data_IF_188260048446
#
_entry.id   IF_188260048446
#
_cell.length_a   1.000
_cell.length_b   1.000
_cell.length_c   1.000
_cell.angle_alpha   90.00
_cell.angle_beta   90.00
_cell.angle_gamma   90.00
#
_symmetry.space_group_name_H-M   'P 1'
#
loop_
_entity.id
_entity.type
_entity.pdbx_description
1 polymer ?
#
# COMPACT_ATOMS: atom_id res chain seq x y z
N UNK A 1 -8.89 -15.08 9.71
CA UNK A 1 -9.75 -15.27 11.07
C UNK A 1 -10.87 -14.43 12.06
N UNK A 2 -11.56 -14.52 12.34
CA UNK A 2 -12.58 -14.13 12.85
C UNK A 2 -13.03 -14.24 14.75
N UNK A 3 -13.48 -13.55 15.38
CA UNK A 3 -13.78 -14.03 16.89
C UNK A 3 -15.39 -13.65 16.70
N UNK A 4 -16.21 -14.78 16.37
CA UNK A 4 -17.41 -14.79 15.33
C UNK A 4 -18.53 -14.68 16.75
N UNK A 5 -17.95 -14.96 18.14
CA UNK A 5 -19.40 -15.15 19.33
C UNK A 5 -20.58 -16.03 18.82
N UNK A 6 -20.43 -16.76 17.97
CA UNK A 6 -21.43 -17.40 17.17
C UNK A 6 -20.75 -19.01 17.54
N UNK A 7 -22.20 -19.80 18.00
CA UNK A 7 -21.87 -21.26 18.20
C UNK A 7 -22.54 -22.26 17.39
N UNK A 8 -21.29 -22.98 16.76
CA UNK A 8 -21.92 -24.02 15.64
C UNK A 8 -20.78 -25.37 15.61
N UNK A 9 -21.03 -26.60 15.47
CA UNK A 9 -20.66 -27.81 15.50
C UNK A 9 -19.50 -27.66 14.55
N UNK A 10 -20.07 -27.14 13.32
CA UNK A 10 -19.13 -27.33 12.07
C UNK A 10 -17.82 -26.70 12.55
N UNK A 11 -17.50 -25.65 13.49
CA UNK A 11 -15.90 -25.33 13.85
C UNK A 11 -15.64 -25.55 15.09
N UNK A 12 -16.54 -26.81 15.77
CA UNK A 12 -16.46 -27.07 16.87
C UNK A 12 -16.92 -26.67 18.37
N UNK A 13 -17.45 -26.11 18.05
CA UNK A 13 -18.02 -25.39 19.63
C UNK A 13 -19.23 -26.74 20.15
N UNK A 14 -19.60 -26.28 21.14
CA UNK A 14 -20.31 -27.65 22.16
C UNK A 14 -21.67 -27.41 21.43
N UNK A 15 -22.14 -26.26 20.99
CA UNK A 15 -23.71 -26.04 20.74
C UNK A 15 -23.99 -25.62 19.82
N UNK A 16 -25.15 -25.63 19.08
CA UNK A 16 -25.77 -24.70 18.18
C UNK A 16 -26.57 -23.54 18.24
N UNK A 17 -25.81 -22.14 17.98
CA UNK A 17 -26.93 -21.39 17.87
C UNK A 17 -27.78 -20.41 16.92
N UNK A 18 -28.59 -19.66 16.73
CA UNK A 18 -29.23 -18.47 15.57
C UNK A 18 -27.75 -17.87 14.92
N UNK A 19 -27.25 -17.55 15.54
CA UNK A 19 -25.77 -16.79 15.10
C UNK A 19 -24.89 -17.65 14.68
N UNK A 20 -24.67 -19.16 14.75
CA UNK A 20 -24.20 -19.94 14.07
C UNK A 20 -24.55 -20.89 13.17
N UNK A 21 -26.22 -20.42 13.10
CA UNK A 21 -26.53 -21.22 11.81
C UNK A 21 -26.60 -20.22 10.51
N UNK A 22 -26.61 -18.92 10.73
CA UNK A 22 -26.95 -17.85 10.23
C UNK A 22 -25.05 -17.41 9.59
N UNK A 23 -24.10 -17.63 10.24
CA UNK A 23 -22.79 -17.58 9.63
C UNK A 23 -22.53 -18.74 8.94
N UNK A 24 -22.96 -20.06 9.62
CA UNK A 24 -22.55 -21.36 8.31
C UNK A 24 -23.13 -20.88 7.12
N UNK A 25 -24.88 -20.47 6.94
CA UNK A 25 -25.34 -20.02 5.76
C UNK A 25 -23.97 -19.32 5.19
N UNK A 26 -24.07 -18.27 5.30
CA UNK A 26 -23.00 -17.07 4.70
C UNK A 26 -21.77 -17.71 4.20
N UNK A 27 -21.21 -18.81 5.03
CA UNK A 27 -20.01 -19.53 4.94
C UNK A 27 -19.98 -20.51 3.65
N UNK A 28 -21.59 -20.98 3.61
CA UNK A 28 -21.54 -21.91 2.33
C UNK A 28 -21.88 -20.75 1.28
N UNK A 29 -22.77 -19.89 1.23
CA UNK A 29 -23.27 -19.34 -0.08
C UNK A 29 -21.77 -18.35 -0.28
N UNK A 30 -20.60 -18.10 0.41
CA UNK A 30 -19.31 -17.25 0.26
C UNK A 30 -18.03 -18.19 -0.25
N UNK A 31 -19.03 -19.26 -0.86
CA UNK A 31 -18.12 -20.16 -0.90
C UNK A 31 -16.21 -20.50 -0.37
N UNK A 32 -16.38 -20.20 1.01
CA UNK A 32 -15.41 -20.05 1.87
C UNK A 32 -15.67 -21.45 2.89
N UNK A 33 -14.53 -22.12 3.26
CA UNK A 33 -14.40 -23.20 3.92
C UNK A 33 -13.63 -23.15 5.33
N UNK A 34 -14.02 -23.58 6.34
CA UNK A 34 -13.58 -23.76 7.79
C UNK A 34 -12.89 -24.51 8.20
N UNK A 35 -11.61 -23.98 8.39
CA UNK A 35 -10.26 -24.64 8.42
C UNK A 35 -10.18 -25.48 10.08
N UNK A 36 -11.19 -24.74 10.80
CA UNK A 36 -10.83 -25.08 12.27
C UNK A 36 -10.60 -26.86 12.52
N UNK A 37 -10.09 -27.24 13.34
CA UNK A 37 -9.78 -28.91 13.82
C UNK A 37 -9.65 -28.63 15.15
N UNK A 38 -10.75 -30.03 15.48
CA UNK A 38 -10.95 -30.19 16.36
C UNK A 38 -11.84 -29.58 17.48
N UNK A 39 -11.96 -30.07 19.01
CA UNK A 39 -13.19 -28.68 19.65
C UNK A 39 -12.41 -28.38 20.69
N UNK A 40 -10.96 -27.99 20.66
CA UNK A 40 -10.11 -27.30 21.68
C UNK A 40 -10.70 -25.78 21.96
N UNK A 41 -11.13 -25.43 22.96
CA UNK A 41 -11.50 -24.45 23.06
C UNK A 41 -10.50 -23.29 22.55
N UNK A 42 -11.07 -22.33 21.73
CA UNK A 42 -10.46 -20.63 21.45
C UNK A 42 -10.69 -19.87 22.72
N UNK A 43 -11.57 -19.98 23.40
CA UNK A 43 -12.23 -19.06 24.72
C UNK A 43 -12.04 -20.17 25.80
N UNK A 44 -11.14 -19.47 26.86
CA UNK A 44 -11.70 -20.13 28.27
C UNK A 44 -12.13 -18.54 29.57
N UNK A 45 -12.65 -18.55 30.09
CA UNK A 45 -12.92 -17.87 31.07
C UNK A 45 -13.14 -18.68 32.42
N UNK A 46 -12.40 -18.10 33.29
CA UNK A 46 -12.72 -18.68 35.03
C UNK A 46 -12.93 -17.15 35.74
N UNK A 47 -14.04 -17.89 36.53
CA UNK A 47 -14.51 -16.70 37.82
C UNK A 47 -15.14 -17.99 38.73
N UNK A 48 -14.02 -17.99 40.04
CA UNK A 48 -13.90 -18.57 41.48
C UNK A 48 -13.88 -20.25 40.30
N UNK A 49 -15.01 -20.94 41.33
CA UNK A 49 -15.57 -22.25 40.39
C UNK A 49 -15.66 -22.61 39.41
N UNK A 50 -16.29 -21.41 38.94
CA UNK A 50 -17.02 -21.42 37.57
C UNK A 50 -16.07 -21.18 35.99
N UNK A 51 -15.89 -21.99 35.64
CA UNK A 51 -15.18 -22.12 34.14
C UNK A 51 -15.84 -22.26 32.73
N UNK A 52 -16.13 -21.38 31.93
CA UNK A 52 -16.37 -21.25 30.61
C UNK A 52 -15.57 -21.60 29.53
N UNK A 53 -15.85 -22.89 28.64
CA UNK A 53 -14.82 -22.71 27.82
C UNK A 53 -15.57 -22.87 26.51
N UNK A 54 -15.60 -22.21 25.13
CA UNK A 54 -16.04 -22.95 24.07
C UNK A 54 -14.99 -22.40 22.93
N UNK A 55 -15.59 -22.58 21.65
CA UNK A 55 -15.37 -22.39 20.57
C UNK A 55 -15.99 -21.51 19.96
N UNK A 56 -15.16 -19.88 20.05
CA UNK A 56 -15.83 -19.07 18.93
C UNK A 56 -14.92 -18.51 18.27
N UNK A 57 -13.98 -18.25 18.07
CA UNK A 57 -13.05 -18.03 17.21
C UNK A 57 -12.67 -18.98 15.75
N UNK A 58 -12.93 -18.57 14.66
CA UNK A 58 -13.08 -19.14 13.17
C UNK A 58 -11.85 -18.94 12.66
N UNK A 59 -11.29 -20.02 11.88
CA UNK A 59 -10.38 -19.48 10.40
C UNK A 59 -10.96 -20.18 9.17
N UNK A 60 -11.45 -19.04 8.39
CA UNK A 60 -11.63 -19.53 7.07
C UNK A 60 -10.94 -19.14 6.25
N UNK A 61 -10.78 -20.11 5.11
CA UNK A 61 -10.25 -20.00 3.57
C UNK A 61 -11.02 -19.85 2.37
N UNK A 62 -10.57 -19.78 1.46
CA UNK A 62 -11.11 -19.43 -0.02
C UNK A 62 -10.98 -20.82 -0.55
N UNK A 63 -11.31 -21.48 -1.20
CA UNK A 63 -10.98 -22.94 -1.79
C UNK A 63 -9.73 -23.12 -2.85
N UNK A 64 -9.03 -21.57 -2.98
CA UNK A 64 -8.03 -21.40 -3.21
C UNK A 64 -6.46 -21.82 -2.23
N UNK A 65 -7.10 -21.22 -0.71
CA UNK A 65 -6.13 -21.39 0.18
C UNK A 65 -5.95 -22.36 1.12
N UNK A 66 -7.52 -23.08 1.20
CA UNK A 66 -7.70 -24.06 2.28
C UNK A 66 -6.38 -25.47 2.14
N UNK A 67 -6.03 -25.74 1.19
CA UNK A 67 -5.11 -27.13 0.95
C UNK A 67 -3.68 -26.32 1.02
N UNK A 68 -3.99 -25.07 1.16
CA UNK A 68 -2.77 -24.93 1.81
C UNK A 68 -2.10 -24.22 3.29
N UNK A 69 -3.72 -24.43 3.96
CA UNK A 69 -3.05 -24.22 5.26
C UNK A 69 -2.84 -25.56 6.30
N UNK A 70 -1.99 -25.63 6.73
CA UNK A 70 -1.48 -26.54 7.48
C UNK A 70 -1.29 -26.37 9.13
N UNK A 71 -1.39 -27.56 9.65
CA UNK A 71 -0.82 -27.74 11.05
C UNK A 71 -1.90 -26.93 12.41
N UNK A 72 -2.90 -26.89 11.58
CA UNK A 72 -3.92 -25.91 12.27
C UNK A 72 -3.97 -26.58 14.06
N UNK A 73 -4.44 -25.91 14.89
CA UNK A 73 -4.27 -26.49 16.37
C UNK A 73 -4.38 -24.67 16.97
N UNK A 74 -5.07 -25.07 18.31
CA UNK A 74 -5.01 -23.71 19.75
C UNK A 74 -4.07 -24.32 20.04
N UNK A 75 -3.32 -23.34 20.62
CA UNK A 75 -2.29 -23.87 21.53
C UNK A 75 -2.15 -23.31 23.08
N UNK A 76 -1.53 -24.23 23.65
CA UNK A 76 -1.88 -24.45 25.44
C UNK A 76 -1.00 -22.39 26.00
N UNK A 77 -0.27 -21.89 25.34
CA UNK A 77 0.42 -21.45 25.64
C UNK A 77 -0.37 -19.75 26.28
N UNK A 78 0.28 -19.53 27.39
CA UNK A 78 -0.46 -18.37 28.19
C UNK A 78 -0.81 -17.26 27.09
N UNK A 79 -1.66 -16.75 26.68
CA UNK A 79 -2.11 -15.57 25.90
C UNK A 79 -2.03 -14.01 26.83
N UNK A 80 -2.64 -14.51 28.16
CA UNK A 80 -2.44 -13.59 29.04
C UNK A 80 -4.15 -12.84 28.82
N UNK A 81 -5.12 -13.15 27.95
CA UNK A 81 -6.47 -12.96 27.38
C UNK A 81 -7.23 -14.18 27.89
N UNK A 82 -8.60 -14.83 27.71
CA UNK A 82 -9.46 -15.37 28.01
C UNK A 82 -9.97 -16.06 26.92
N UNK A 83 -8.84 -15.57 25.69
CA UNK A 83 -8.68 -16.30 24.18
C UNK A 83 -7.64 -16.98 24.05
N UNK A 84 -7.32 -17.94 23.38
CA UNK A 84 -5.98 -19.17 22.90
C UNK A 84 -5.44 -18.28 22.19
N UNK A 85 -4.36 -18.86 21.92
CA UNK A 85 -4.10 -18.87 20.18
C UNK A 85 -4.15 -19.88 19.71
N UNK A 86 -4.81 -19.43 18.42
CA UNK A 86 -4.56 -20.34 17.26
C UNK A 86 -3.28 -19.99 16.58
N UNK A 87 -3.40 -21.13 16.06
CA UNK A 87 -1.74 -20.95 15.28
C UNK A 87 -2.21 -22.13 13.91
N UNK A 88 -1.47 -22.09 13.01
CA UNK A 88 -0.93 -22.30 11.84
C UNK A 88 -0.16 -21.95 10.64
N UNK A 89 0.16 -22.65 9.55
CA UNK A 89 1.16 -22.47 8.79
C UNK A 89 0.81 -22.13 7.33
N UNK A 90 0.47 -21.51 6.45
CA UNK A 90 0.23 -21.34 5.23
C UNK A 90 1.39 -21.35 4.57
N UNK A 91 1.26 -22.57 3.61
CA UNK A 91 2.07 -23.00 2.78
C UNK A 91 2.54 -21.86 1.39
N UNK A 92 2.90 -20.89 1.53
CA UNK A 92 3.74 -20.40 0.18
C UNK A 92 4.87 -20.17 -0.02
N UNK A 93 4.84 -19.80 -1.52
CA UNK A 93 6.54 -19.29 -1.94
C UNK A 93 7.04 -17.98 -1.00
N UNK A 94 7.92 -18.08 -0.17
CA UNK A 94 8.16 -16.85 0.64
C UNK A 94 9.17 -15.96 -0.79
N UNK A 95 8.03 -15.43 -1.20
CA UNK A 95 8.73 -14.57 -2.13
C UNK A 95 8.89 -13.43 -1.13
N UNK A 96 10.21 -13.20 -1.25
CA UNK A 96 11.04 -12.01 -0.48
C UNK A 96 10.67 -10.87 -1.21
N UNK A 97 9.50 -9.72 -0.66
CA UNK A 97 9.43 -8.53 -1.40
C UNK A 97 10.58 -7.74 -1.26
N UNK A 98 11.65 -7.74 -2.37
CA UNK A 98 12.15 -6.94 -3.15
C UNK A 98 11.98 -5.80 -3.26
N UNK A 99 12.84 -4.14 -3.10
CA UNK A 99 12.66 -3.21 -3.51
C UNK A 99 13.92 -2.03 -3.79
N UNK A 100 14.16 -1.32 -4.53
CA UNK A 100 15.71 -0.60 -4.65
C UNK A 100 15.25 0.87 -3.83
N UNK A 101 15.88 1.01 -2.95
CA UNK A 101 15.70 2.62 -2.22
C UNK A 101 16.74 3.57 -2.80
N UNK A 102 15.77 4.66 -4.10
CA UNK A 102 16.40 6.15 -4.50
C UNK A 102 17.14 6.52 -3.64
N UNK A 103 17.21 6.67 -2.60
CA UNK A 103 18.45 6.97 -1.34
C UNK A 103 19.80 6.23 -1.15
N UNK A 104 19.91 5.13 -1.69
CA UNK A 104 20.74 4.10 -1.69
C UNK A 104 21.29 4.11 -3.17
N UNK A 105 21.12 4.39 -4.07
CA UNK A 105 21.53 4.94 -5.60
C UNK A 105 23.06 5.14 -5.76
N UNK A 106 24.00 4.54 -6.38
CA UNK A 106 25.27 5.40 -6.53
C UNK A 106 25.07 5.71 -7.79
N UNK A 107 25.22 7.34 -7.61
CA UNK A 107 25.19 7.92 -8.52
C UNK A 107 25.74 8.31 -9.73
N UNK A 108 27.18 7.89 -9.34
CA UNK A 108 28.37 8.22 -10.24
C UNK A 108 28.01 6.89 -11.38
N UNK A 109 27.42 5.46 -10.54
CA UNK A 109 27.55 4.29 -11.60
C UNK A 109 25.99 4.79 -12.37
N UNK A 110 25.25 5.07 -11.69
CA UNK A 110 23.83 5.75 -12.60
C UNK A 110 24.45 6.57 -13.76
N UNK A 111 24.82 7.81 -13.33
CA UNK A 111 25.44 8.80 -15.02
C UNK A 111 25.98 8.09 -15.41
N UNK A 112 27.12 7.06 -15.14
CA UNK A 112 27.43 6.27 -16.41
C UNK A 112 26.82 5.38 -17.27
N UNK A 113 26.24 4.88 -16.08
CA UNK A 113 25.16 3.61 -16.89
C UNK A 113 24.19 4.65 -17.98
N UNK A 114 23.74 5.75 -17.75
CA UNK A 114 22.93 6.53 -18.21
C UNK A 114 23.44 7.04 -19.58
N UNK A 115 24.92 7.24 -19.74
CA UNK A 115 25.20 7.79 -20.70
C UNK A 115 25.54 6.70 -21.61
N UNK A 116 25.56 5.39 -21.53
CA UNK A 116 25.88 4.21 -22.05
C UNK A 116 24.35 3.80 -22.56
N UNK A 117 23.67 3.90 -21.65
CA UNK A 117 22.16 3.49 -22.00
C UNK A 117 21.61 4.33 -22.93
N UNK A 118 21.68 5.52 -22.97
CA UNK A 118 21.27 6.40 -23.95
C UNK A 118 21.75 6.86 -25.34
N UNK A 119 23.12 5.96 -25.32
CA UNK A 119 23.76 5.80 -26.48
C UNK A 119 22.80 4.26 -27.47
N UNK A 120 22.46 4.00 -26.12
CA UNK A 120 22.73 2.13 -27.08
C UNK A 120 20.55 2.46 -27.47
N UNK A 121 20.28 3.05 -26.45
CA UNK A 121 18.65 2.97 -27.15
C UNK A 121 18.36 4.18 -28.06
N UNK A 122 19.84 5.23 -28.25
CA UNK A 122 19.36 6.02 -29.19
C UNK A 122 18.01 6.90 -29.90
N UNK A 123 17.22 7.41 -28.88
CA UNK A 123 15.97 8.01 -28.82
C UNK A 123 15.97 9.19 -29.80
N UNK A 124 15.61 8.96 -31.06
CA UNK A 124 15.29 9.62 -32.09
C UNK A 124 14.12 10.34 -32.58
N UNK A 125 14.04 11.44 -33.14
CA UNK A 125 12.50 11.91 -33.61
C UNK A 125 11.87 11.04 -34.52
N UNK A 126 12.43 10.63 -35.68
CA UNK A 126 11.96 10.02 -36.53
C UNK A 126 11.48 8.85 -36.23
N UNK A 127 11.38 8.64 -34.98
CA UNK A 127 11.19 6.93 -34.75
C UNK A 127 9.27 7.32 -33.78
N UNK A 128 9.17 8.33 -33.87
CA UNK A 128 7.59 8.87 -33.07
C UNK A 128 7.59 8.69 -31.85
N UNK A 129 6.81 9.88 -31.21
CA UNK A 129 7.11 10.11 -29.56
C UNK A 129 6.71 8.93 -28.95
N UNK A 130 6.05 7.89 -29.12
CA UNK A 130 6.20 7.01 -27.98
C UNK A 130 7.10 5.99 -28.09
N UNK A 131 8.02 5.87 -29.16
CA UNK A 131 9.20 4.96 -29.05
C UNK A 131 10.14 5.98 -28.70
N UNK A 132 10.48 6.88 -28.81
CA UNK A 132 11.25 7.82 -28.34
C UNK A 132 11.08 7.92 -26.84
N UNK A 133 10.00 8.27 -26.23
CA UNK A 133 9.22 8.18 -24.53
C UNK A 133 9.86 6.99 -23.98
N UNK A 134 9.98 5.74 -24.67
CA UNK A 134 10.04 4.32 -24.15
C UNK A 134 11.41 4.70 -24.07
N UNK A 135 11.84 4.56 -24.99
CA UNK A 135 13.61 4.29 -25.05
C UNK A 135 14.07 5.27 -24.05
N UNK A 136 14.16 6.77 -23.82
CA UNK A 136 14.17 7.38 -22.85
C UNK A 136 13.73 6.87 -21.50
N UNK A 137 12.73 6.64 -21.15
CA UNK A 137 12.41 5.78 -20.00
C UNK A 137 13.24 4.54 -19.60
N UNK A 138 13.79 3.37 -20.66
CA UNK A 138 14.07 2.15 -20.42
C UNK A 138 15.39 2.62 -20.32
N UNK A 139 16.15 3.84 -20.57
CA UNK A 139 17.43 4.45 -20.82
C UNK A 139 17.96 4.33 -18.99
N UNK A 140 16.82 5.24 -18.14
CA UNK A 140 17.03 6.29 -17.09
C UNK A 140 16.51 4.93 -16.17
N UNK A 141 15.33 3.63 -16.06
CA UNK A 141 15.20 2.52 -15.44
C UNK A 141 16.15 1.67 -15.49
N UNK A 142 16.51 0.99 -16.63
CA UNK A 142 17.62 -0.07 -17.01
C UNK A 142 19.21 0.89 -16.09
N UNK A 143 19.68 2.04 -16.50
CA UNK A 143 20.66 2.71 -15.29
C UNK A 143 20.58 2.74 -13.92
N UNK A 144 18.66 2.84 -13.24
CA UNK A 144 18.62 2.59 -11.98
C UNK A 144 18.96 1.46 -11.51
N UNK A 145 18.56 0.55 -12.71
CA UNK A 145 18.14 -1.17 -12.21
C UNK A 145 20.15 -1.56 -11.30
N UNK A 146 20.65 -0.94 -12.75
CA UNK A 146 22.27 -0.98 -12.46
C UNK A 146 23.13 -0.57 -11.37
N UNK A 147 22.34 0.86 -10.87
CA UNK A 147 23.31 1.80 -9.83
C UNK A 147 22.30 1.33 -8.78
N UNK A 148 21.21 0.52 -8.50
CA UNK A 148 20.89 0.58 -7.12
C UNK A 148 20.47 -1.29 -6.94
N UNK A 149 21.04 -1.71 -6.00
CA UNK A 149 20.68 -2.92 -5.69
C UNK A 149 19.28 -3.35 -5.08
N UNK A 150 18.71 -4.40 -5.62
CA UNK A 150 17.78 -4.57 -4.59
C UNK A 150 18.01 -4.98 -3.30
N UNK A 151 17.03 -4.53 -2.37
CA UNK A 151 17.35 -4.53 -1.39
C UNK A 151 15.73 -5.43 -0.20
N UNK A 152 15.82 -6.29 0.43
CA UNK A 152 14.89 -6.84 1.04
C UNK A 152 14.07 -6.39 2.37
N UNK A 153 12.69 -6.33 1.55
CA UNK A 153 11.79 -5.45 3.01
C UNK A 153 12.03 -6.05 4.17
N UNK A 154 12.66 -5.46 5.10
CA UNK A 154 12.45 -5.53 6.48
C UNK A 154 11.63 -5.05 7.11
N UNK A 155 10.30 -5.79 7.65
CA UNK A 155 9.54 -4.94 8.19
C UNK A 155 9.56 -5.34 9.47
N UNK A 156 9.62 -4.07 10.58
CA UNK A 156 10.11 -3.92 11.85
C UNK A 156 8.83 -4.46 12.91
N UNK A 157 8.95 -5.88 12.47
CA UNK A 157 8.05 -6.69 13.80
C UNK A 157 7.41 -6.26 15.03
N UNK A 158 8.67 -5.30 15.32
CA UNK A 158 8.48 -5.13 17.17
C UNK A 158 8.03 -3.89 17.30
N UNK A 159 6.41 -4.27 18.14
CA UNK A 159 5.71 -2.78 18.30
C UNK A 159 6.38 -1.68 19.33
N UNK A 160 6.45 -0.52 18.73
CA UNK A 160 7.04 0.56 19.09
C UNK A 160 6.18 1.27 20.88
N UNK A 161 5.66 0.27 21.33
CA UNK A 161 5.63 0.69 22.78
C UNK A 161 6.38 -0.54 23.78
N UNK A 162 6.53 -1.38 23.08
CA UNK A 162 6.93 -2.43 24.08
C UNK A 162 8.33 -2.15 24.53
N UNK A 163 8.52 -2.74 25.53
CA UNK A 163 9.48 -2.10 26.27
C UNK A 163 10.15 -3.97 27.12
N UNK A 164 11.47 -3.82 27.91
CA UNK A 164 12.28 -4.68 28.59
C UNK A 164 11.16 -4.56 30.03
N UNK A 165 10.50 -3.94 30.98
CA UNK A 165 9.72 -3.77 31.66
C UNK A 165 8.39 -4.49 31.79
N UNK A 166 7.97 -4.70 30.87
CA UNK A 166 6.90 -5.43 29.37
C UNK A 166 7.09 -6.71 29.53
N UNK A 167 8.22 -7.17 29.32
CA UNK A 167 9.01 -7.99 28.95
C UNK A 167 8.99 -9.12 30.43
N UNK A 168 9.50 -8.27 31.30
CA UNK A 168 9.69 -8.80 32.71
C UNK A 168 8.52 -9.18 33.26
N UNK A 169 7.68 -8.07 32.93
CA UNK A 169 6.16 -9.04 33.97
C UNK A 169 5.53 -9.80 33.18
N UNK A 170 5.66 -9.88 31.45
CA UNK A 170 5.29 -11.40 30.98
C UNK A 170 5.77 -12.22 31.54
N UNK A 171 7.21 -12.15 31.50
CA UNK A 171 7.55 -13.32 32.44
C UNK A 171 7.42 -14.03 33.68
N UNK A 172 7.09 -13.01 34.28
CA UNK A 172 6.36 -12.88 35.94
C UNK A 172 4.88 -13.92 35.93
N UNK A 173 4.17 -13.39 34.80
CA UNK A 173 3.06 -13.83 34.31
C UNK A 173 2.84 -15.39 34.39
N UNK A 174 3.76 -15.49 33.17
CA UNK A 174 3.83 -16.94 32.66
C UNK A 174 4.13 -17.75 33.85
N UNK A 175 5.66 -17.55 34.43
CA UNK A 175 5.52 -17.81 35.52
C UNK A 175 4.65 -18.77 36.96
N UNK A 176 3.96 -17.38 36.98
CA UNK A 176 3.13 -17.36 37.81
C UNK A 176 1.61 -18.43 37.46
N UNK A 177 1.16 -18.13 36.31
CA UNK A 177 0.67 -19.42 35.67
C UNK A 177 0.95 -20.84 35.85
N UNK A 178 2.17 -20.85 35.38
CA UNK A 178 2.58 -22.36 35.38
C UNK A 178 2.17 -23.04 37.07
N UNK A 179 2.92 -22.02 37.78
CA UNK A 179 2.92 -22.33 39.18
C UNK A 179 1.38 -22.93 39.67
N UNK A 180 0.04 -21.76 39.30
CA UNK A 180 -0.88 -22.13 39.68
C UNK A 180 -1.89 -23.25 38.95
N UNK A 181 -1.28 -23.68 37.65
CA UNK A 181 -1.73 -24.43 37.34
C UNK A 181 -1.67 -26.03 38.11
N UNK A 182 -0.64 -26.17 39.12
CA UNK A 182 -0.37 -27.07 39.77
C UNK A 182 -0.56 -27.01 41.48
N UNK A 183 -1.19 -25.94 42.03
CA UNK A 183 -1.27 -25.32 42.86
C UNK A 183 -2.91 -25.40 43.20
N UNK A 184 -3.64 -24.73 41.66
CA UNK A 184 -4.65 -24.51 42.41
C UNK A 184 -5.35 -22.86 42.53
N UNK A 185 -4.28 -22.44 43.21
CA UNK A 185 -4.39 -21.21 43.93
C UNK A 185 -4.11 -19.89 42.45
N UNK A 186 -4.91 -19.18 42.16
CA UNK A 186 -4.93 -18.32 41.12
C UNK A 186 -4.76 -16.83 41.44
N UNK A 187 -4.59 -16.45 42.27
CA UNK A 187 -5.35 -14.96 43.30
C UNK A 187 -3.75 -13.97 43.30
N UNK A 188 -2.07 -14.98 43.28
CA UNK A 188 -1.17 -13.98 42.52
C UNK A 188 -0.86 -14.19 41.24
N UNK A 189 -1.60 -15.07 40.60
CA UNK A 189 -1.75 -15.02 39.06
C UNK A 189 -2.42 -13.37 38.34
N UNK A 190 -3.90 -13.83 39.22
CA UNK A 190 -4.82 -12.48 38.97
C UNK A 190 -4.34 -11.09 39.30
N UNK A 191 -3.61 -10.84 40.22
CA UNK A 191 -2.60 -10.01 40.40
C UNK A 191 -1.81 -9.16 39.40
N UNK A 192 -0.95 -9.89 39.15
CA UNK A 192 0.06 -9.99 38.74
C UNK A 192 -0.19 -9.92 36.94
N UNK A 193 -1.28 -10.56 36.42
CA UNK A 193 -2.09 -10.41 34.86
C UNK A 193 -2.62 -8.74 35.05
N UNK A 194 -3.26 -8.13 36.10
CA UNK A 194 -3.69 -7.12 36.11
C UNK A 194 -2.64 -5.93 36.11
N UNK A 195 -1.88 -6.14 36.67
CA UNK A 195 -0.50 -5.36 36.90
C UNK A 195 -0.32 -5.08 35.16
N UNK A 196 0.21 -6.27 34.51
CA UNK A 196 0.84 -6.58 33.46
C UNK A 196 0.03 -5.73 32.64
N UNK A 197 -1.72 -6.20 32.36
CA UNK A 197 -2.40 -5.30 31.73
C UNK A 197 -2.12 -4.20 31.51
N UNK A 198 -2.19 -3.61 33.23
CA UNK A 198 -2.39 -2.11 33.29
C UNK A 198 -0.86 -1.50 32.45
N UNK A 199 -0.02 -1.69 32.86
CA UNK A 199 1.31 -1.40 32.34
C UNK A 199 1.16 -1.68 30.80
N UNK A 200 0.42 -2.53 30.11
CA UNK A 200 0.43 -2.64 28.88
C UNK A 200 0.07 -1.80 28.27
N UNK A 201 -1.31 -1.21 28.87
CA UNK A 201 -2.31 -0.09 28.66
C UNK A 201 -1.08 1.55 28.77
N UNK A 202 -0.76 1.08 29.62
CA UNK A 202 -0.12 3.05 30.03
C UNK A 202 0.76 3.01 28.90
N UNK A 203 1.72 1.67 28.37
CA UNK A 203 2.75 1.87 27.49
C UNK A 203 2.39 1.77 25.88
N UNK A 204 1.30 1.43 25.77
CA UNK A 204 0.39 1.78 24.22
C UNK A 204 0.11 3.58 24.18
N UNK A 205 -0.41 3.80 25.45
CA UNK A 205 -1.04 5.21 25.65
C UNK A 205 0.23 6.56 25.46
N UNK A 206 1.46 6.09 26.33
CA UNK A 206 2.45 6.59 26.24
C UNK A 206 3.32 7.11 24.65
N UNK A 207 3.35 5.64 23.73
CA UNK A 207 3.35 6.00 22.64
C UNK A 207 2.62 6.37 21.74
N UNK A 208 1.64 6.54 21.93
CA UNK A 208 0.76 7.03 20.85
C UNK A 208 1.10 8.80 21.31
N UNK A 209 0.67 8.91 22.34
CA UNK A 209 1.25 10.51 22.98
C UNK A 209 2.44 10.82 22.22
N UNK A 210 3.50 10.09 22.86
CA UNK A 210 4.86 10.42 21.36
C UNK A 210 4.64 10.43 20.90
N UNK A 211 4.52 9.80 20.20
CA UNK A 211 4.07 10.03 18.26
C UNK A 211 3.24 11.36 17.98
N UNK A 212 1.88 11.43 18.60
CA UNK A 212 1.52 12.56 18.30
C UNK A 212 2.22 13.93 18.64
N UNK A 213 2.93 13.86 19.45
CA UNK A 213 3.67 15.03 19.83
C UNK A 213 4.84 15.38 18.58
N UNK A 214 5.57 14.16 18.71
CA UNK A 214 6.29 14.53 17.19
C UNK A 214 6.09 14.15 15.95
N UNK A 215 4.52 14.73 15.86
CA UNK A 215 4.60 14.38 14.22
C UNK A 215 4.94 16.61 14.05
N UNK A 216 5.47 16.73 13.16
CA UNK A 216 6.13 18.06 13.10
C UNK A 216 5.97 18.60 11.75
N UNK A 217 5.71 17.65 10.90
CA UNK A 217 5.67 17.98 9.19
C UNK A 217 4.04 16.82 8.81
N UNK A 218 3.63 17.81 7.45
CA UNK A 218 2.89 18.00 6.87
C UNK A 218 1.93 16.47 6.32
N UNK A 219 3.19 15.91 5.46
CA UNK A 219 2.57 14.42 5.66
C UNK A 219 2.19 13.17 6.74
N UNK A 220 3.13 13.67 7.54
CA UNK A 220 2.70 13.00 8.73
C UNK A 220 1.26 13.31 9.85
N UNK A 221 1.01 14.82 9.97
CA UNK A 221 -0.25 15.17 9.67
C UNK A 221 -1.28 14.29 9.19
N UNK A 222 -1.35 14.83 7.32
CA UNK A 222 -2.02 14.17 6.94
C UNK A 222 -2.50 12.63 6.98
N UNK A 223 -1.07 12.22 7.58
CA UNK A 223 -1.43 10.76 7.92
C UNK A 223 -2.48 10.48 9.05
N UNK A 224 -2.07 11.15 9.85
CA UNK A 224 -2.87 11.00 11.27
C UNK A 224 -4.44 11.96 11.14
N UNK A 225 -4.43 12.77 10.22
CA UNK A 225 -5.77 13.44 10.24
C UNK A 225 -6.27 12.17 9.08
N UNK A 226 -5.91 11.32 8.23
CA UNK A 226 -6.21 10.19 7.70
C UNK A 226 -6.91 8.90 8.67
N UNK A 227 -5.81 8.72 9.37
CA UNK A 227 -6.29 7.86 10.76
C UNK A 227 -7.71 8.22 11.80
N UNK A 228 -7.71 9.22 11.82
CA UNK A 228 -8.59 10.18 12.95
C UNK A 228 -9.88 10.39 12.06
N UNK A 229 -9.88 10.41 10.68
CA UNK A 229 -11.19 11.07 9.75
C UNK A 229 -11.69 9.48 9.73
N UNK A 230 -12.94 9.66 10.40
CA UNK A 230 -14.08 8.56 10.19
C UNK A 230 -14.34 8.43 8.97
N UNK A 231 -14.21 7.72 7.84
CA UNK A 231 -14.75 7.48 6.55
C UNK A 231 -14.48 8.65 5.70
N UNK A 232 -13.40 9.30 4.92
CA UNK A 232 -14.10 10.19 3.88
C UNK A 232 -14.37 9.68 3.32
N UNK A 233 -15.88 9.54 3.10
CA UNK A 233 -16.41 9.52 1.68
C UNK A 233 -15.71 10.82 0.85
N UNK A 234 -15.31 10.22 -0.19
CA UNK A 234 -14.54 10.82 -1.00
C UNK A 234 -15.82 10.82 -1.75
N UNK A 235 -16.50 11.69 -1.34
CA UNK A 235 -17.61 12.52 -2.41
C UNK A 235 -16.90 13.18 -3.85
N UNK A 236 -16.83 12.95 -5.10
CA UNK A 236 -16.14 13.32 -5.86
C UNK A 236 -16.98 15.06 -6.46
N UNK A 237 -17.16 15.44 -5.09
CA UNK A 237 -17.62 17.06 -5.31
C UNK A 237 -16.89 17.84 -4.49
N UNK A 238 -15.67 17.98 -5.40
CA UNK A 238 -14.27 19.09 -4.45
C UNK A 238 -13.95 20.10 -5.72
N UNK A 239 -14.37 20.18 -6.92
CA UNK A 239 -14.09 21.38 -7.92
C UNK A 239 -15.00 22.50 -7.26
N UNK A 240 -14.29 23.61 -6.82
CA UNK A 240 -14.93 24.69 -6.34
C UNK A 240 -14.88 25.70 -7.84
N UNK A 241 -16.00 26.10 -8.48
CA UNK A 241 -16.70 26.88 -9.38
C UNK A 241 -15.86 28.35 -9.08
N UNK A 242 -15.43 29.43 -10.38
CA UNK A 242 -15.68 30.47 -9.80
C UNK A 242 -16.17 31.25 -9.52
N UNK A 243 -17.57 30.74 -9.43
CA UNK A 243 -19.12 31.46 -8.82
C UNK A 243 -18.92 31.18 -7.23
N UNK A 244 -18.34 30.16 -6.76
CA UNK A 244 -18.67 29.56 -5.30
C UNK A 244 -18.67 28.56 -4.93
N UNK A 245 -19.63 28.21 -6.18
CA UNK A 245 -20.36 26.76 -5.87
C UNK A 245 -19.84 25.48 -6.30
N UNK A 246 -20.02 24.09 -5.49
CA UNK A 246 -19.42 22.81 -6.01
C UNK A 246 -19.91 21.89 -7.50
N UNK A 247 -19.06 21.85 -7.87
CA UNK A 247 -19.62 20.60 -9.00
C UNK A 247 -20.61 19.48 -8.81
N UNK A 248 -21.07 19.37 -9.43
CA UNK A 248 -22.35 17.91 -8.82
C UNK A 248 -22.48 17.21 -9.10
N UNK A 249 -21.21 16.73 -10.20
CA UNK A 249 -21.34 15.25 -10.90
C UNK A 249 -19.59 15.01 -11.56
N UNK A 250 -19.45 13.92 -11.51
CA UNK A 250 -17.89 13.56 -11.98
C UNK A 250 -17.71 13.87 -13.32
N UNK A 251 -18.76 14.24 -14.21
CA UNK A 251 -18.58 14.45 -15.25
C UNK A 251 -18.54 15.98 -15.65
N UNK A 252 -19.57 16.53 -14.83
CA UNK A 252 -18.90 18.42 -14.58
C UNK A 252 -18.01 18.78 -13.92
N UNK A 253 -17.51 17.83 -12.74
CA UNK A 253 -15.83 18.41 -12.82
C UNK A 253 -15.11 18.17 -13.46
N UNK A 254 -15.06 16.84 -14.51
CA UNK A 254 -14.10 16.56 -15.41
C UNK A 254 -14.37 17.52 -16.58
N UNK A 255 -15.41 18.25 -17.27
CA UNK A 255 -15.72 19.31 -17.61
C UNK A 255 -15.03 20.75 -17.76
N UNK A 256 -15.06 21.07 -16.10
CA UNK A 256 -14.67 22.08 -15.41
C UNK A 256 -13.47 22.26 -15.89
N UNK A 257 -12.76 21.06 -14.94
CA UNK A 257 -11.35 20.85 -15.44
C UNK A 257 -10.38 20.47 -16.79
N UNK A 258 -11.28 20.35 -17.95
CA UNK A 258 -11.25 20.59 -19.19
C UNK A 258 -11.20 21.66 -19.60
N UNK A 259 -12.25 22.85 -19.55
CA UNK A 259 -12.28 24.20 -19.59
C UNK A 259 -10.89 25.18 -18.80
N UNK A 260 -10.65 24.98 -18.15
CA UNK A 260 -9.95 25.45 -17.02
C UNK A 260 -8.37 25.23 -17.84
N UNK A 261 -8.26 24.20 -17.67
CA UNK A 261 -6.08 23.57 -18.02
C UNK A 261 -6.16 23.95 -19.50
N UNK A 262 -7.45 23.87 -20.30
CA UNK A 262 -7.19 23.35 -21.90
C UNK A 262 -8.30 24.60 -22.55
N UNK A 263 -8.39 25.90 -22.29
CA UNK A 263 -9.42 26.80 -22.78
C UNK A 263 -9.28 26.69 -24.28
N UNK A 264 -10.43 26.48 -25.13
CA UNK A 264 -10.75 26.76 -26.62
C UNK A 264 -10.17 25.62 -26.99
N UNK A 265 -10.62 24.21 -26.13
CA UNK A 265 -10.60 22.85 -26.84
C UNK A 265 -12.09 22.40 -26.77
N UNK A 266 -12.02 21.63 -28.23
CA UNK A 266 -13.04 20.68 -28.53
C UNK A 266 -13.47 19.61 -28.84
N UNK A 267 -14.29 19.07 -27.97
CA UNK A 267 -14.43 17.12 -28.10
C UNK A 267 -15.15 17.16 -29.77
N UNK A 268 -14.03 16.70 -30.29
CA UNK A 268 -13.94 15.67 -31.74
C UNK A 268 -15.26 14.47 -31.41
N UNK A 269 -16.20 15.10 -31.91
CA UNK A 269 -17.54 13.85 -32.33
C UNK A 269 -16.91 12.87 -33.59
N UNK A 270 -16.12 11.96 -33.64
CA UNK A 270 -15.90 11.23 -34.47
C UNK A 270 -16.61 9.90 -34.08
N UNK A 271 -17.70 9.65 -34.83
CA UNK A 271 -18.41 8.51 -34.89
C UNK A 271 -18.05 7.70 -35.48
N UNK A 272 -16.76 7.09 -35.74
CA UNK A 272 -16.52 6.26 -36.39
C UNK A 272 -14.65 6.39 -35.88
N UNK A 273 -14.01 5.30 -35.19
CA UNK A 273 -12.69 4.86 -34.68
C UNK A 273 -11.70 4.93 -35.94
N UNK A 274 -12.39 4.13 -36.79
CA UNK A 274 -10.73 3.95 -38.26
C UNK A 274 -11.16 4.61 -39.25
N UNK A 275 -11.66 5.96 -39.36
CA UNK A 275 -11.83 7.57 -40.09
C UNK A 275 -10.12 7.85 -39.36
N UNK A 276 -10.92 8.30 -37.71
CA UNK A 276 -9.70 9.17 -37.33
C UNK A 276 -8.35 8.30 -37.37
N UNK A 277 -8.38 6.93 -37.25
CA UNK A 277 -6.47 6.16 -37.66
C UNK A 277 -5.90 6.70 -38.30
N UNK A 278 -6.79 6.87 -39.36
CA UNK A 278 -5.94 6.81 -41.45
C UNK A 278 -5.96 8.56 -41.40
N UNK A 279 -6.82 9.28 -40.67
CA UNK A 279 -6.41 11.18 -41.00
C UNK A 279 -5.43 11.24 -39.41
N UNK A 280 -4.87 10.53 -38.45
CA UNK A 280 -4.08 10.28 -37.91
C UNK A 280 -2.38 10.20 -38.15
N UNK A 281 -2.87 8.89 -38.82
CA UNK A 281 -2.23 8.22 -39.62
C UNK A 281 -1.31 9.14 -40.58
N UNK A 282 -2.06 9.84 -41.53
CA UNK A 282 -1.76 10.34 -42.18
C UNK A 282 -0.92 11.92 -41.79
N UNK A 283 -1.44 12.42 -40.73
CA UNK A 283 -0.58 13.25 -40.26
C UNK A 283 0.24 13.63 -39.30
N UNK A 284 0.72 12.12 -39.28
CA UNK A 284 1.66 11.15 -38.03
C UNK A 284 2.99 11.85 -38.69
N UNK A 285 3.37 11.62 -40.06
CA UNK A 285 4.63 11.73 -41.05
C UNK A 285 5.49 12.66 -40.64
N UNK A 286 5.35 14.31 -40.56
CA UNK A 286 5.93 15.15 -40.41
C UNK A 286 5.12 16.56 -39.89
N UNK A 287 5.35 16.67 -38.56
CA UNK A 287 4.90 18.26 -38.53
C UNK A 287 5.29 19.40 -39.17
N UNK A 288 4.49 20.21 -39.35
CA UNK A 288 4.59 21.28 -40.34
C UNK A 288 5.73 22.07 -40.04
N UNK A 289 7.00 22.95 -40.75
CA UNK A 289 8.13 23.74 -40.36
C UNK A 289 7.45 24.94 -39.73
N UNK A 290 6.60 24.91 -39.13
CA UNK A 290 5.73 26.11 -38.70
C UNK A 290 5.48 25.50 -36.91
N UNK A 291 4.99 24.51 -36.69
CA UNK A 291 4.57 23.96 -35.90
C UNK A 291 6.05 23.38 -35.12
N UNK A 292 7.04 23.36 -36.23
CA UNK A 292 8.59 22.96 -35.06
C UNK A 292 8.79 24.16 -34.64
N UNK A 293 8.87 25.80 -35.57
CA UNK A 293 9.41 27.04 -34.60
C UNK A 293 8.25 27.10 -33.67
N UNK A 294 7.07 26.78 -33.54
CA UNK A 294 6.15 27.04 -32.74
C UNK A 294 6.81 26.26 -31.16
N UNK A 295 7.44 25.45 -31.33
CA UNK A 295 7.59 24.00 -30.01
C UNK A 295 9.17 24.83 -29.64
N UNK A 296 9.93 24.89 -30.48
CA UNK A 296 11.48 25.26 -30.21
C UNK A 296 11.25 26.65 -29.62
N UNK A 297 10.22 27.38 -29.99
CA UNK A 297 10.13 29.21 -29.51
C UNK A 297 9.68 28.67 -28.06
N UNK A 298 8.75 27.80 -27.67
CA UNK A 298 7.51 27.56 -26.30
C UNK A 298 8.52 26.68 -25.43
N UNK A 299 9.12 26.02 -25.74
CA UNK A 299 9.52 25.04 -24.54
C UNK A 299 11.35 25.13 -25.08
N UNK A 300 12.17 25.92 -24.00
CA UNK A 300 13.33 26.15 -23.58
C UNK A 300 13.66 25.33 -22.79
N UNK A 301 15.28 25.43 -22.77
CA UNK A 301 16.19 24.68 -21.45
C UNK A 301 15.97 25.14 -20.21
N UNK A 302 15.24 24.24 -19.44
CA UNK A 302 15.13 24.72 -18.05
C UNK A 302 15.06 23.80 -17.52
N UNK A 303 16.30 23.45 -15.94
CA UNK A 303 16.65 22.67 -15.28
C UNK A 303 15.72 23.07 -14.27
N UNK A 304 14.88 23.93 -13.85
CA UNK A 304 13.94 24.67 -12.63
C UNK A 304 13.14 23.99 -12.65
N UNK A 305 12.20 23.25 -13.73
CA UNK A 305 10.98 22.33 -13.66
C UNK A 305 11.57 21.11 -12.92
N UNK A 306 12.29 20.49 -13.64
CA UNK A 306 12.54 19.02 -12.81
C UNK A 306 13.77 19.43 -10.91
N UNK A 307 14.05 20.29 -10.81
CA UNK A 307 14.84 20.78 -9.52
C UNK A 307 13.57 21.16 -8.52
N UNK A 308 12.33 21.79 -9.03
CA UNK A 308 11.09 22.32 -7.85
C UNK A 308 11.08 20.82 -7.38
N UNK A 309 10.80 19.34 -7.82
CA UNK A 309 10.16 18.58 -7.06
C UNK A 309 11.04 17.84 -5.93
N UNK A 310 10.49 17.57 -4.86
CA UNK A 310 10.40 16.97 -3.96
C UNK A 310 11.71 15.58 -4.61
N UNK A 311 13.15 15.43 -4.16
CA UNK A 311 13.96 13.95 -4.87
C UNK A 311 13.27 12.59 -4.90
N UNK A 312 12.61 12.39 -3.59
CA UNK A 312 11.93 11.15 -3.35
C UNK A 312 10.64 11.04 -3.21
N UNK A 313 9.67 11.82 -4.31
CA UNK A 313 8.30 11.71 -4.38
C UNK A 313 8.33 10.25 -4.52
N UNK A 314 6.72 9.62 -4.41
CA UNK A 314 6.61 8.15 -5.21
C UNK A 314 6.84 8.35 -7.11
N UNK A 315 7.36 7.55 -7.07
CA UNK A 315 7.46 7.51 -8.99
C UNK A 315 6.15 7.37 -9.79
N UNK A 316 5.68 7.94 -10.63
CA UNK A 316 4.62 7.77 -11.39
C UNK A 316 4.42 6.17 -12.02
N UNK A 317 3.56 6.06 -12.85
CA UNK A 317 3.30 4.43 -13.56
C UNK A 317 4.55 4.50 -14.42
N UNK A 318 5.29 5.14 -14.83
CA UNK A 318 6.89 5.27 -15.61
C UNK A 318 7.89 4.54 -14.57
N UNK A 319 7.99 4.72 -13.21
CA UNK A 319 8.46 3.65 -12.73
C UNK A 319 10.07 5.18 -12.06
N UNK A 320 9.68 6.13 -12.61
CA UNK A 320 11.20 7.38 -12.58
C UNK A 320 10.77 8.00 -11.64
N UNK A 321 11.99 8.41 -10.35
CA UNK A 321 11.88 8.98 -9.51
C UNK A 321 12.33 10.36 -9.94
N UNK A 322 11.75 11.61 -9.34
CA UNK A 322 12.13 12.95 -9.23
C UNK A 322 13.87 12.83 -9.38
N UNK A 323 14.57 12.57 -8.31
CA UNK A 323 15.88 12.46 -7.69
C UNK A 323 16.67 11.57 -9.27
N UNK A 324 15.94 10.89 -9.81
CA UNK A 324 16.70 10.53 -11.19
C UNK A 324 17.14 11.07 -12.33
N UNK A 325 16.03 12.13 -12.64
CA UNK A 325 15.74 13.03 -13.47
C UNK A 325 16.95 14.41 -13.09
N UNK A 326 17.08 14.75 -12.09
CA UNK A 326 17.60 15.74 -11.20
C UNK A 326 19.48 15.72 -11.09
N UNK A 327 19.46 14.04 -11.05
CA UNK A 327 21.00 13.35 -10.85
C UNK A 327 21.55 13.04 -12.18
N UNK A 328 20.47 13.14 -13.64
CA UNK A 328 21.05 12.69 -14.64
C UNK A 328 20.30 13.94 -15.54
N UNK A 329 20.25 15.14 -14.83
CA UNK A 329 19.36 16.51 -15.42
C UNK A 329 20.36 16.61 -17.08
N UNK A 330 21.65 16.78 -16.81
CA UNK A 330 22.39 17.26 -18.23
C UNK A 330 22.18 16.02 -19.23
N UNK A 331 22.03 15.05 -18.69
CA UNK A 331 22.13 13.75 -20.36
C UNK A 331 20.51 13.47 -20.66
N UNK A 332 19.68 14.05 -19.53
CA UNK A 332 18.44 13.46 -19.90
C UNK A 332 17.33 14.95 -20.71
N UNK A 333 17.94 16.07 -19.89
CA UNK A 333 17.01 17.21 -20.65
C UNK A 333 17.06 17.24 -21.88
N UNK A 334 17.82 17.01 -22.67
CA UNK A 334 18.31 17.58 -23.93
C UNK A 334 17.52 15.90 -24.93
N UNK A 335 17.31 15.32 -24.78
CA UNK A 335 15.87 14.27 -25.05
C UNK A 335 14.80 14.51 -24.80
N UNK A 336 14.36 15.15 -23.42
CA UNK A 336 13.07 15.36 -23.12
C UNK A 336 12.67 16.43 -23.53
N UNK A 337 13.44 17.40 -23.77
CA UNK A 337 12.91 18.53 -24.89
C UNK A 337 12.51 18.64 -25.97
N UNK A 338 13.59 17.73 -26.73
CA UNK A 338 13.28 16.79 -28.21
C UNK A 338 12.02 16.40 -28.71
N UNK A 339 12.07 14.91 -27.02
CA UNK A 339 10.63 14.33 -27.19
C UNK A 339 9.33 15.26 -27.05
N UNK A 340 9.28 16.46 -25.99
CA UNK A 340 7.95 17.60 -25.67
C UNK A 340 7.90 18.23 -26.81
N UNK A 341 9.20 18.48 -27.54
CA UNK A 341 8.92 19.33 -29.25
C UNK A 341 8.55 18.71 -29.85
N UNK A 342 8.93 17.49 -30.04
CA UNK A 342 8.13 16.65 -30.94
C UNK A 342 6.98 16.07 -30.99
N UNK A 343 6.62 16.05 -29.32
CA UNK A 343 4.96 15.69 -29.28
C UNK A 343 4.79 17.18 -29.26
N UNK A 344 4.49 18.28 -28.67
CA UNK A 344 3.92 19.22 -29.59
C UNK A 344 3.59 19.63 -30.68
N UNK A 345 4.80 19.43 -31.17
CA UNK A 345 4.23 19.46 -32.80
C UNK A 345 4.35 18.38 -34.21
N UNK A 346 3.86 17.56 -33.21
CA UNK A 346 3.30 16.54 -33.88
C UNK A 346 1.68 16.14 -33.30
N UNK A 347 1.26 16.97 -32.33
CA UNK A 347 0.00 17.26 -31.59
C UNK A 347 -0.01 15.79 -30.68
N UNK A 348 0.08 15.51 -30.65
CA UNK A 348 0.83 13.70 -29.83
C UNK A 348 0.81 13.70 -28.53
N UNK A 349 0.37 13.20 -27.20
CA UNK A 349 0.29 13.89 -26.11
C UNK A 349 0.40 12.72 -25.65
#
# INVERSE_FOLDING_TARGET
GLDANAHHLAWGSTNINDRGESLLSYIVESNLSIVNQGRKPTFKQRRGSWLREEVLDITLASCYVVNKVQRWEVLDDLSASDHNYISFSIESVHIEETYRNPRRTDWGTFKKELRLNLNIQNPKPAQGVEVMASRVQRAIVDSYSEACEETVRKTNKQACWWNKGLETLRRNVRRLYNVCKRTGNWDRYRRSLTEYNKAVRRAKRISWREYCQGVDNVPDCAKLHRVMARNPVNAAETVLRDDGTHAASPEETLQILLSTHFPGSSMTQTSNPNEANEERQVARILAAREDWICANKILKYDAWAIQSFQPFKAPGVDGIYPALLQQGAELIIPHLLCLFRLSLATGVI
#
